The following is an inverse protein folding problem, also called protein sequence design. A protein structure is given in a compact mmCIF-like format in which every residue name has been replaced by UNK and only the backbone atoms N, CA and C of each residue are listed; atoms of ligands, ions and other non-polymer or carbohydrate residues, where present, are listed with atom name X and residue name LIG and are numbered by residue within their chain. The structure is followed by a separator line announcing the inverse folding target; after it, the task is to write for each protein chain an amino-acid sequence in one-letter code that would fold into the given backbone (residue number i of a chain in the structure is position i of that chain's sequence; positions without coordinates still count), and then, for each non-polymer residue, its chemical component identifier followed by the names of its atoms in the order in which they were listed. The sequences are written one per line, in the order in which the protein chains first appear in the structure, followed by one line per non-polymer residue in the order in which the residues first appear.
data_IF_362451522765
#
_entry.id   IF_362451522765
#
_cell.length_a   1.000
_cell.length_b   1.000
_cell.length_c   1.000
_cell.angle_alpha   90.00
_cell.angle_beta   90.00
_cell.angle_gamma   90.00
#
_symmetry.space_group_name_H-M   'P 1'
#
loop_
_entity.id
_entity.type
_entity.pdbx_description
1 polymer ?
#
# COMPACT_ATOMS: atom_id res chain seq x y z
N UNK A 1 -46.34 2.80 -0.47
CA UNK A 1 -45.87 3.11 -1.41
C UNK A 1 -44.35 2.80 -1.49
N UNK A 2 -44.36 2.60 -2.65
CA UNK A 2 -42.99 2.18 -3.19
C UNK A 2 -41.82 3.60 -3.81
N UNK A 3 -41.60 3.70 -2.64
CA UNK A 3 -40.76 5.06 -1.99
C UNK A 3 -39.46 4.72 -4.02
N UNK A 4 -38.97 3.60 -3.88
CA UNK A 4 -37.70 3.79 -4.79
C UNK A 4 -38.20 3.61 -6.45
N UNK A 5 -39.41 3.53 -6.22
CA UNK A 5 -39.42 3.82 -8.14
C UNK A 5 -39.84 5.33 -8.14
N UNK A 6 -39.76 5.64 -7.46
CA UNK A 6 -39.82 7.15 -7.88
C UNK A 6 -38.67 8.29 -7.63
N UNK A 7 -38.03 7.73 -7.31
CA UNK A 7 -36.04 8.10 -7.85
C UNK A 7 -35.77 8.44 -8.95
N UNK A 8 -34.83 9.30 -9.78
CA UNK A 8 -34.80 9.65 -10.74
C UNK A 8 -33.68 8.44 -11.20
N UNK A 9 -33.36 8.35 -12.51
CA UNK A 9 -32.92 6.78 -13.12
C UNK A 9 -31.31 7.23 -12.45
N UNK A 10 -30.66 8.41 -12.50
CA UNK A 10 -29.44 8.53 -12.10
C UNK A 10 -28.76 8.17 -10.70
N UNK A 11 -29.78 8.31 -9.84
CA UNK A 11 -30.06 7.79 -8.13
C UNK A 11 -30.14 6.01 -8.61
N UNK A 12 -30.77 5.67 -9.32
CA UNK A 12 -31.02 4.28 -9.27
C UNK A 12 -29.84 3.93 -9.82
N UNK A 13 -29.12 4.46 -10.69
CA UNK A 13 -28.13 4.02 -11.89
C UNK A 13 -26.56 3.57 -10.45
N UNK A 14 -26.55 5.02 -9.27
CA UNK A 14 -26.20 4.71 -8.52
C UNK A 14 -25.72 3.56 -7.53
N UNK A 15 -27.07 3.36 -6.93
CA UNK A 15 -28.00 2.11 -6.29
C UNK A 15 -27.47 0.93 -6.64
N UNK A 16 -27.88 0.99 -8.47
CA UNK A 16 -26.82 -0.30 -8.79
C UNK A 16 -25.80 -0.67 -8.94
N UNK A 17 -25.08 0.54 -9.16
CA UNK A 17 -23.51 0.53 -9.27
C UNK A 17 -22.98 -0.11 -8.16
N UNK A 18 -23.58 0.25 -6.97
CA UNK A 18 -22.99 -0.31 -5.40
C UNK A 18 -23.80 -1.75 -4.98
N UNK A 19 -24.32 -2.68 -6.05
CA UNK A 19 -24.19 -4.13 -5.63
C UNK A 19 -23.46 -4.79 -6.06
N UNK A 20 -23.11 -5.71 -5.49
CA UNK A 20 -22.11 -6.85 -5.08
C UNK A 20 -21.64 -7.13 -6.75
N UNK A 21 -22.44 -7.24 -7.43
CA UNK A 21 -22.13 -8.01 -8.53
C UNK A 21 -22.92 -7.57 -9.90
N UNK A 22 -21.91 -7.65 -11.20
CA UNK A 22 -23.12 -7.75 -12.30
C UNK A 22 -24.61 -8.68 -12.40
N UNK A 23 -24.64 -9.78 -11.94
CA UNK A 23 -25.66 -10.61 -11.20
C UNK A 23 -26.54 -10.28 -11.08
N UNK A 24 -26.45 -9.42 -9.45
CA UNK A 24 -27.72 -8.73 -8.88
C UNK A 24 -28.08 -7.43 -9.30
N UNK A 25 -27.26 -7.44 -10.33
CA UNK A 25 -27.73 -6.04 -11.08
C UNK A 25 -28.87 -6.38 -12.33
N UNK A 26 -28.56 -7.31 -13.13
CA UNK A 26 -29.45 -7.77 -14.31
C UNK A 26 -30.81 -8.35 -13.12
N UNK A 27 -30.29 -8.93 -12.19
CA UNK A 27 -31.96 -9.48 -11.24
C UNK A 27 -32.32 -8.52 -11.27
N UNK A 28 -32.57 -7.12 -10.94
CA UNK A 28 -33.70 -6.00 -10.72
C UNK A 28 -33.84 -5.57 -11.95
N UNK A 29 -33.78 -6.73 -13.32
CA UNK A 29 -34.71 -6.14 -14.00
C UNK A 29 -35.97 -6.89 -14.09
N UNK A 30 -35.91 -7.69 -13.36
CA UNK A 30 -37.45 -8.23 -12.77
C UNK A 30 -38.52 -7.33 -11.98
N UNK A 31 -38.25 -6.60 -11.14
CA UNK A 31 -38.65 -5.81 -10.04
C UNK A 31 -39.82 -4.60 -11.27
N UNK A 32 -39.56 -4.44 -12.14
CA UNK A 32 -40.66 -3.95 -12.66
C UNK A 32 -39.99 -3.48 -14.83
N UNK A 33 -40.66 -3.22 -15.30
CA UNK A 33 -40.48 -2.16 -16.97
C UNK A 33 -39.54 -1.29 -16.80
N UNK A 34 -39.44 -0.52 -15.80
CA UNK A 34 -38.20 0.27 -15.87
C UNK A 34 -37.08 0.06 -15.49
N UNK A 35 -36.93 -1.03 -14.61
CA UNK A 35 -35.48 -1.46 -14.03
C UNK A 35 -34.92 -2.74 -14.96
N UNK A 36 -36.26 -2.91 -16.38
CA UNK A 36 -35.58 -3.89 -17.28
C UNK A 36 -34.81 -3.42 -18.18
N UNK A 37 -34.28 -2.21 -18.20
CA UNK A 37 -33.16 -1.62 -19.10
C UNK A 37 -32.15 -0.88 -17.85
N UNK A 38 -32.44 -0.10 -16.67
CA UNK A 38 -31.69 0.40 -16.21
C UNK A 38 -30.32 -0.30 -15.85
N UNK A 39 -30.22 -1.65 -15.96
CA UNK A 39 -28.89 -2.51 -15.77
C UNK A 39 -28.48 -2.23 -16.87
N UNK A 40 -28.26 -2.15 -18.36
CA UNK A 40 -27.87 -2.44 -19.02
C UNK A 40 -26.74 -0.68 -19.59
N UNK A 41 -27.25 0.32 -18.35
CA UNK A 41 -26.59 1.52 -18.15
C UNK A 41 -25.42 1.95 -17.14
N UNK A 42 -25.55 0.72 -16.41
CA UNK A 42 -24.98 1.20 -15.13
C UNK A 42 -23.10 1.18 -15.40
N UNK A 43 -22.54 2.34 -15.05
CA UNK A 43 -20.99 2.89 -15.25
C UNK A 43 -20.28 1.73 -14.52
N UNK A 44 -20.37 1.13 -13.56
CA UNK A 44 -19.76 0.57 -12.76
C UNK A 44 -19.78 -1.22 -12.70
N UNK A 45 -19.33 -2.29 -12.95
CA UNK A 45 -19.53 -3.43 -13.95
C UNK A 45 -18.37 -4.38 -12.40
N UNK A 46 -18.98 -5.14 -12.13
CA UNK A 46 -18.31 -6.09 -11.51
C UNK A 46 -18.23 -7.69 -11.99
N UNK A 47 -17.68 -8.43 -12.34
CA UNK A 47 -18.29 -9.71 -13.01
C UNK A 47 -17.46 -10.95 -12.01
N UNK A 48 -17.92 -11.36 -11.06
CA UNK A 48 -16.86 -12.47 -9.77
C UNK A 48 -17.72 -14.06 -10.91
N UNK A 49 -16.16 -14.78 -11.05
CA UNK A 49 -16.82 -16.16 -11.13
C UNK A 49 -16.91 -16.97 -10.01
N UNK A 50 -18.01 -16.91 -9.00
CA UNK A 50 -18.19 -18.10 -8.34
C UNK A 50 -18.16 -19.62 -8.36
N UNK A 51 -17.01 -20.08 -8.03
CA UNK A 51 -16.67 -21.31 -8.38
C UNK A 51 -17.56 -22.65 -7.81
N UNK A 52 -18.88 -22.12 -7.66
CA UNK A 52 -20.26 -22.56 -7.22
C UNK A 52 -20.74 -23.73 -8.40
N UNK A 53 -20.62 -23.19 -9.76
CA UNK A 53 -21.39 -23.90 -10.89
C UNK A 53 -20.04 -24.42 -11.20
N UNK A 54 -19.84 -25.83 -11.68
CA UNK A 54 -18.71 -26.49 -12.30
C UNK A 54 -18.87 -26.77 -13.82
N UNK A 55 -19.76 -25.90 -14.81
CA UNK A 55 -20.16 -25.75 -15.93
C UNK A 55 -18.93 -25.42 -16.47
N UNK A 56 -17.72 -25.07 -17.36
CA UNK A 56 -17.14 -24.63 -17.99
C UNK A 56 -18.32 -23.99 -19.12
N UNK A 57 -18.06 -22.23 -19.43
CA UNK A 57 -18.62 -21.76 -20.30
C UNK A 57 -20.02 -20.76 -19.75
N UNK A 58 -20.53 -21.38 -18.29
CA UNK A 58 -21.49 -20.44 -18.00
C UNK A 58 -21.71 -19.16 -17.65
N UNK A 59 -20.09 -19.03 -17.00
CA UNK A 59 -19.85 -17.64 -16.41
C UNK A 59 -19.26 -16.84 -17.83
N UNK A 60 -18.61 -17.39 -18.85
CA UNK A 60 -18.27 -16.56 -19.70
C UNK A 60 -19.33 -16.37 -21.00
N UNK A 61 -20.07 -16.78 -21.18
CA UNK A 61 -21.79 -16.57 -21.84
C UNK A 61 -22.43 -15.78 -21.24
N UNK A 62 -22.25 -15.47 -19.86
CA UNK A 62 -22.79 -14.50 -18.73
C UNK A 62 -22.62 -13.29 -19.39
N UNK A 63 -20.82 -13.12 -19.44
CA UNK A 63 -20.14 -11.99 -19.31
C UNK A 63 -20.39 -11.49 -20.71
N UNK A 64 -20.25 -12.12 -21.77
CA UNK A 64 -20.93 -12.06 -23.60
C UNK A 64 -21.98 -11.57 -23.54
N UNK A 65 -22.82 -12.27 -23.03
CA UNK A 65 -24.24 -11.39 -22.68
C UNK A 65 -24.41 -10.39 -22.73
N UNK A 66 -24.25 -10.04 -21.09
CA UNK A 66 -24.27 -8.97 -20.18
C UNK A 66 -23.70 -7.82 -21.38
N UNK A 67 -22.14 -7.78 -21.91
CA UNK A 67 -21.19 -6.98 -22.54
C UNK A 67 -22.17 -6.77 -23.94
N UNK A 68 -22.78 -7.39 -24.46
CA UNK A 68 -23.63 -7.38 -25.73
C UNK A 68 -24.73 -6.54 -25.64
N UNK A 69 -25.58 -6.61 -24.51
CA UNK A 69 -26.37 -5.72 -24.49
C UNK A 69 -26.35 -3.91 -23.68
N UNK A 70 -24.83 -4.52 -23.10
CA UNK A 70 -24.56 -3.03 -21.95
C UNK A 70 -24.28 -1.87 -23.16
N UNK A 71 -25.32 -0.84 -22.58
CA UNK A 71 -24.93 0.39 -23.84
C UNK A 71 -24.95 1.85 -23.14
N UNK A 72 -24.30 1.69 -21.71
CA UNK A 72 -23.40 2.84 -21.29
C UNK A 72 -22.09 3.12 -22.51
N UNK A 73 -21.99 4.47 -22.79
CA UNK A 73 -21.09 5.22 -23.23
C UNK A 73 -19.56 4.61 -22.83
N UNK A 74 -19.86 4.81 -21.53
CA UNK A 74 -18.66 5.26 -20.84
C UNK A 74 -18.39 3.82 -19.83
N UNK A 75 -17.74 3.10 -19.65
CA UNK A 75 -17.69 2.62 -18.43
C UNK A 75 -16.51 2.82 -17.08
N UNK A 76 -16.87 3.38 -16.18
CA UNK A 76 -16.36 4.11 -15.13
C UNK A 76 -14.79 3.41 -14.54
N UNK A 77 -15.47 1.58 -14.38
CA UNK A 77 -15.35 0.48 -13.29
C UNK A 77 -15.41 -0.55 -14.28
N UNK A 78 -14.64 -1.55 -14.65
CA UNK A 78 -14.95 -2.84 -14.82
C UNK A 78 -13.62 -3.81 -14.10
N UNK A 79 -14.39 -4.19 -13.13
CA UNK A 79 -13.97 -5.65 -12.27
C UNK A 79 -14.00 -7.03 -13.08
N UNK A 80 -12.78 -7.86 -13.09
CA UNK A 80 -13.41 -9.50 -12.94
C UNK A 80 -12.58 -9.65 -11.86
N UNK A 81 -13.37 -11.04 -11.58
CA UNK A 81 -12.72 -12.02 -10.78
C UNK A 81 -13.12 -13.39 -11.18
N UNK A 82 -11.99 -13.99 -11.74
CA UNK A 82 -11.93 -15.13 -12.75
C UNK A 82 -11.32 -16.35 -11.82
N UNK A 83 -11.68 -17.41 -12.20
CA UNK A 83 -11.32 -18.65 -12.36
C UNK A 83 -10.11 -18.99 -13.29
N UNK A 84 -9.99 -20.30 -12.68
CA UNK A 84 -8.97 -21.08 -14.01
C UNK A 84 -9.81 -21.49 -14.93
N UNK A 85 -11.09 -21.51 -14.98
CA UNK A 85 -12.14 -22.03 -16.14
C UNK A 85 -11.93 -20.94 -17.25
N UNK A 86 -11.46 -19.63 -17.40
CA UNK A 86 -11.62 -18.46 -18.23
C UNK A 86 -10.56 -18.41 -19.27
N UNK A 87 -10.86 -18.64 -20.26
CA UNK A 87 -9.70 -18.60 -21.46
C UNK A 87 -9.53 -17.41 -21.82
N UNK A 88 -8.37 -17.36 -22.22
CA UNK A 88 -7.72 -16.10 -23.18
C UNK A 88 -8.36 -15.81 -23.98
N UNK A 89 -9.02 -16.59 -24.78
CA UNK A 89 -9.55 -15.54 -26.00
C UNK A 89 -11.34 -15.01 -25.60
N UNK A 90 -11.81 -15.23 -23.99
CA UNK A 90 -13.08 -14.62 -23.86
C UNK A 90 -12.60 -13.44 -23.22
N UNK A 91 -11.13 -13.03 -22.26
CA UNK A 91 -10.71 -12.38 -21.88
C UNK A 91 -10.08 -11.19 -23.32
N UNK A 92 -10.09 -11.54 -24.23
CA UNK A 92 -9.90 -11.12 -25.40
C UNK A 92 -10.59 -10.08 -25.62
N UNK A 93 -12.17 -11.20 -26.17
CA UNK A 93 -13.50 -10.14 -26.71
C UNK A 93 -13.63 -8.94 -25.58
N UNK A 94 -13.70 -9.54 -24.34
CA UNK A 94 -14.35 -8.84 -23.29
C UNK A 94 -13.21 -7.54 -23.49
N UNK A 95 -12.27 -7.49 -23.89
CA UNK A 95 -11.44 -5.79 -23.92
C UNK A 95 -11.46 -5.15 -25.15
N UNK A 96 -12.00 -5.90 -26.15
CA UNK A 96 -12.64 -5.25 -27.16
C UNK A 96 -14.33 -5.08 -26.85
N UNK A 97 -15.08 -5.38 -26.27
CA UNK A 97 -15.65 -4.46 -25.51
C UNK A 97 -15.40 -3.75 -24.46
N UNK A 98 -14.97 -3.42 -23.94
CA UNK A 98 -14.33 -2.58 -23.16
C UNK A 98 -13.76 -1.39 -23.45
N UNK A 99 -13.04 -1.61 -24.77
CA UNK A 99 -12.25 -0.66 -25.46
C UNK A 99 -13.28 0.49 -26.37
N UNK A 100 -14.82 -0.66 -26.54
CA UNK A 100 -15.46 0.42 -27.64
C UNK A 100 -16.41 1.21 -26.56
N UNK A 101 -16.18 0.45 -25.06
CA UNK A 101 -17.28 1.60 -24.05
C UNK A 101 -16.21 1.99 -23.14
N UNK A 102 -14.93 2.68 -23.65
CA UNK A 102 -14.13 3.73 -23.42
C UNK A 102 -13.95 3.41 -21.78
N UNK A 103 -13.38 2.37 -21.21
CA UNK A 103 -12.92 1.90 -19.91
C UNK A 103 -12.35 2.72 -19.12
N UNK A 104 -12.44 3.60 -18.10
CA UNK A 104 -11.40 4.29 -17.13
C UNK A 104 -10.75 3.72 -16.06
N UNK A 105 -11.26 2.57 -15.42
CA UNK A 105 -10.74 1.65 -14.20
C UNK A 105 -11.00 0.17 -14.72
N UNK A 106 -9.60 -0.92 -15.10
CA UNK A 106 -9.74 -2.21 -15.26
C UNK A 106 -8.74 -2.88 -14.05
N UNK A 107 -10.00 -3.58 -13.54
CA UNK A 107 -9.74 -4.49 -12.22
C UNK A 107 -9.32 -6.25 -12.93
N UNK A 108 -8.50 -6.74 -12.83
CA UNK A 108 -8.50 -8.49 -13.29
C UNK A 108 -7.68 -9.09 -12.05
N UNK A 109 -8.62 -9.87 -11.33
CA UNK A 109 -8.01 -10.39 -10.38
C UNK A 109 -8.05 -12.28 -10.98
N UNK A 110 -7.32 -12.78 -10.92
CA UNK A 110 -7.07 -14.12 -11.06
C UNK A 110 -7.24 -14.85 -9.82
N UNK A 111 -7.78 -15.94 -9.41
CA UNK A 111 -7.85 -16.78 -8.13
C UNK A 111 -7.29 -17.99 -8.24
N UNK A 112 -6.55 -17.97 -7.53
CA UNK A 112 -4.85 -19.38 -7.72
C UNK A 112 -5.72 -20.48 -6.64
N UNK A 113 -6.86 -21.09 -6.77
CA UNK A 113 -7.14 -21.78 -5.58
C UNK A 113 -6.91 -23.31 -6.76
N UNK A 114 -6.97 -23.29 -8.05
CA UNK A 114 -6.80 -24.41 -8.81
C UNK A 114 -5.85 -25.11 -9.42
N UNK A 115 -5.54 -26.27 -9.44
CA UNK A 115 -4.81 -27.10 -9.87
C UNK A 115 -4.58 -27.07 -11.65
N UNK A 116 -5.36 -26.39 -12.66
CA UNK A 116 -5.51 -25.86 -14.10
C UNK A 116 -4.29 -24.65 -13.67
N UNK A 117 -3.84 -24.81 -15.42
CA UNK A 117 -2.60 -23.85 -15.36
C UNK A 117 -3.10 -22.33 -15.31
N UNK A 118 -2.10 -21.56 -15.48
CA UNK A 118 -2.10 -20.17 -15.35
C UNK A 118 -2.91 -19.45 -16.19
N UNK A 119 -3.74 -18.43 -15.78
CA UNK A 119 -4.90 -17.63 -16.92
C UNK A 119 -4.01 -16.89 -17.91
N UNK A 120 -3.99 -17.04 -18.56
CA UNK A 120 -3.05 -15.71 -19.40
C UNK A 120 -3.43 -14.52 -20.09
N UNK A 121 -3.26 -13.50 -19.71
CA UNK A 121 -3.76 -12.01 -20.39
C UNK A 121 -3.27 -11.71 -21.88
N UNK A 122 -4.33 -11.50 -22.72
CA UNK A 122 -3.91 -11.57 -23.70
C UNK A 122 -3.21 -10.02 -24.59
N UNK A 123 -2.78 -10.60 -25.12
CA UNK A 123 -1.88 -9.13 -26.09
C UNK A 123 -3.10 -7.43 -25.90
N UNK A 124 -4.24 -7.87 -26.31
CA UNK A 124 -5.17 -7.09 -26.80
C UNK A 124 -5.34 -6.16 -25.58
N UNK A 125 -4.97 -6.36 -24.51
CA UNK A 125 -5.23 -5.84 -23.08
C UNK A 125 -4.12 -4.65 -23.07
N UNK A 126 -2.92 -4.87 -24.00
CA UNK A 126 -1.28 -3.96 -24.00
C UNK A 126 -1.85 -2.63 -25.53
N UNK A 127 -2.38 -3.65 -26.34
CA UNK A 127 -1.87 -3.05 -27.84
C UNK A 127 -3.02 -2.12 -27.89
N UNK A 128 -2.98 -0.70 -27.90
CA UNK A 128 -3.75 0.05 -28.74
C UNK A 128 -5.50 0.25 -28.04
N UNK A 129 -6.11 -0.68 -27.30
CA UNK A 129 -7.81 -1.05 -27.31
C UNK A 129 -7.66 -0.28 -25.92
N UNK A 130 -7.21 0.76 -25.63
CA UNK A 130 -7.91 1.30 -23.52
C UNK A 130 -7.15 2.22 -24.13
N UNK A 131 -7.22 3.62 -24.66
CA UNK A 131 -6.82 5.06 -25.32
C UNK A 131 -7.52 5.56 -23.61
N UNK A 132 -8.29 5.81 -23.08
CA UNK A 132 -8.73 6.04 -22.08
C UNK A 132 -8.91 5.56 -20.79
N UNK A 133 -7.96 4.20 -20.35
CA UNK A 133 -7.68 3.28 -19.37
C UNK A 133 -7.16 4.49 -18.33
N UNK A 134 -7.67 4.90 -16.78
CA UNK A 134 -6.52 5.79 -16.26
C UNK A 134 -5.59 4.42 -15.02
N UNK A 135 -6.69 3.52 -15.39
CA UNK A 135 -6.14 2.17 -13.59
C UNK A 135 -6.16 1.57 -14.24
N UNK A 136 -4.98 0.97 -14.02
CA UNK A 136 -5.09 -0.48 -14.56
C UNK A 136 -4.72 -1.20 -13.31
N UNK A 137 -5.19 -2.65 -12.64
CA UNK A 137 -4.79 -3.14 -11.93
C UNK A 137 -5.05 -4.97 -12.42
N UNK A 138 -3.75 -5.47 -11.97
CA UNK A 138 -3.69 -7.03 -12.30
C UNK A 138 -2.88 -7.56 -11.50
N UNK A 139 -3.92 -8.85 -10.72
CA UNK A 139 -3.66 -9.61 -9.68
C UNK A 139 -3.76 -11.36 -10.09
N UNK A 140 -2.62 -11.57 -9.34
CA UNK A 140 -2.10 -13.39 -9.93
C UNK A 140 -2.19 -13.29 -11.44
N UNK A 141 -1.92 -12.45 -11.96
CA UNK A 141 -1.76 -12.86 -14.04
C UNK A 141 -0.41 -13.84 -14.66
N UNK A 142 -0.64 -13.64 -15.98
CA UNK A 142 0.69 -14.10 -16.50
C UNK A 142 0.22 -13.45 -17.92
N UNK A 143 1.17 -12.73 -17.90
CA UNK A 143 1.14 -11.76 -18.97
C UNK A 143 1.85 -12.52 -20.46
N UNK A 144 1.36 -12.25 -21.52
CA UNK A 144 2.61 -13.34 -22.55
C UNK A 144 2.83 -11.87 -23.52
N UNK A 145 4.04 -12.22 -23.78
CA UNK A 145 4.61 -11.38 -25.20
C UNK A 145 3.77 -11.78 -26.26
N UNK A 146 3.53 -10.99 -27.57
CA UNK A 146 3.42 -11.17 -28.68
C UNK A 146 4.38 -10.19 -29.38
N UNK A 147 5.63 -10.41 -29.88
CA UNK A 147 6.73 -9.10 -30.01
C UNK A 147 6.68 -8.51 -31.06
N UNK A 148 5.52 -8.86 -31.97
CA UNK A 148 5.32 -7.88 -32.94
C UNK A 148 4.52 -6.23 -32.85
N UNK A 149 3.89 -6.24 -31.30
CA UNK A 149 2.65 -5.55 -31.34
C UNK A 149 3.14 -4.45 -30.28
N UNK A 150 3.13 -3.66 -30.76
CA UNK A 150 3.46 -1.70 -29.74
C UNK A 150 2.53 -1.82 -28.40
N UNK A 151 3.34 -1.81 -27.36
CA UNK A 151 2.53 -1.34 -26.25
C UNK A 151 1.91 -0.13 -26.30
N UNK A 152 1.09 0.10 -25.62
CA UNK A 152 0.72 1.45 -25.62
C UNK A 152 -0.35 1.87 -24.11
N UNK A 153 -0.53 2.72 -23.57
CA UNK A 153 -1.30 2.88 -22.44
C UNK A 153 -1.24 4.69 -22.22
N UNK A 154 -1.87 5.37 -23.02
CA UNK A 154 -1.55 6.62 -23.05
C UNK A 154 -1.87 7.36 -22.13
N UNK A 155 -3.15 7.44 -21.89
CA UNK A 155 -4.08 7.97 -20.20
C UNK A 155 -3.91 7.39 -19.16
N UNK A 156 -2.30 6.45 -19.26
CA UNK A 156 -2.57 5.56 -18.15
C UNK A 156 -1.87 6.20 -16.68
N UNK A 157 -2.25 6.52 -15.84
CA UNK A 157 -1.83 7.15 -14.48
C UNK A 157 -1.79 6.44 -13.34
N UNK A 158 -2.48 5.33 -12.87
CA UNK A 158 -2.26 4.39 -11.92
C UNK A 158 -1.99 3.26 -12.73
N UNK A 159 -1.10 2.15 -12.26
CA UNK A 159 -0.48 0.55 -12.47
C UNK A 159 -0.66 0.47 -11.13
N UNK A 160 -0.89 -1.12 -11.29
CA UNK A 160 -1.10 -1.98 -9.92
C UNK A 160 -0.47 -3.76 -10.74
N UNK A 161 0.26 -4.46 -10.27
CA UNK A 161 0.63 -5.24 -10.73
C UNK A 161 1.54 -5.92 -9.29
N UNK A 162 0.11 -7.02 -8.80
CA UNK A 162 0.55 -8.20 -7.78
C UNK A 162 0.38 -9.52 -8.04
N UNK A 163 1.28 -9.71 -8.00
CA UNK A 163 1.76 -11.23 -7.53
C UNK A 163 1.76 -11.86 -9.25
N UNK A 164 2.97 -11.36 -10.07
CA UNK A 164 2.37 -11.37 -11.67
C UNK A 164 3.69 -12.37 -11.99
N UNK A 165 3.28 -12.78 -13.18
CA UNK A 165 4.51 -13.52 -14.24
C UNK A 165 4.46 -12.31 -15.46
N UNK A 166 5.38 -12.40 -15.95
CA UNK A 166 5.94 -11.71 -17.02
C UNK A 166 6.53 -12.70 -18.13
N UNK A 167 7.05 -11.84 -19.57
CA UNK A 167 7.54 -13.08 -20.44
C UNK A 167 9.01 -12.71 -20.55
N UNK A 168 9.79 -11.47 -19.72
CA UNK A 168 10.75 -11.56 -19.23
C UNK A 168 11.11 -10.30 -18.61
N UNK A 169 12.35 -9.91 -17.46
CA UNK A 169 12.20 -8.67 -16.81
C UNK A 169 12.77 -7.35 -17.97
N UNK A 170 13.22 -8.13 -19.03
CA UNK A 170 12.83 -6.54 -20.35
C UNK A 170 11.68 -6.26 -20.76
N UNK A 171 10.37 -7.22 -20.63
CA UNK A 171 9.16 -7.25 -21.08
C UNK A 171 8.59 -6.04 -19.91
N UNK A 172 8.96 -6.45 -18.79
CA UNK A 172 8.76 -4.85 -17.70
C UNK A 172 8.82 -3.67 -18.09
N UNK A 173 10.22 -3.66 -18.50
CA UNK A 173 11.05 -2.50 -18.98
C UNK A 173 10.54 -1.75 -20.22
N UNK A 174 10.06 -2.50 -20.80
CA UNK A 174 9.25 -2.14 -21.89
C UNK A 174 7.69 -1.97 -22.06
N UNK A 175 6.77 -2.71 -21.15
CA UNK A 175 5.81 -1.93 -20.45
C UNK A 175 5.92 -0.75 -19.86
N UNK A 176 6.46 -0.40 -18.71
CA UNK A 176 6.43 0.86 -18.54
C UNK A 176 7.05 2.18 -18.74
N UNK A 177 7.84 1.63 -20.09
CA UNK A 177 8.64 2.83 -20.76
C UNK A 177 7.32 3.62 -22.00
N UNK A 178 6.44 2.55 -21.79
CA UNK A 178 4.95 2.81 -22.89
C UNK A 178 3.93 3.60 -22.21
N UNK A 179 4.35 3.93 -20.57
CA UNK A 179 3.25 4.09 -19.58
C UNK A 179 3.33 5.79 -19.62
N UNK A 180 3.68 6.81 -20.25
CA UNK A 180 4.32 7.78 -20.25
C UNK A 180 3.41 8.78 -19.19
N UNK A 181 2.63 9.11 -18.91
CA UNK A 181 2.00 9.51 -18.00
C UNK A 181 1.63 8.86 -16.34
N UNK A 182 2.27 7.63 -16.45
CA UNK A 182 1.99 7.40 -15.11
C UNK A 182 2.44 8.00 -14.15
N UNK A 183 1.57 8.07 -12.77
CA UNK A 183 1.88 8.77 -11.86
C UNK A 183 1.96 7.93 -10.39
N UNK A 184 1.31 7.09 -10.50
CA UNK A 184 1.33 5.86 -9.28
C UNK A 184 1.65 4.29 -9.88
N UNK A 185 2.75 3.93 -9.13
CA UNK A 185 3.05 2.24 -9.13
C UNK A 185 2.42 1.66 -8.14
N UNK A 186 2.15 0.01 -7.89
CA UNK A 186 2.50 -0.57 -6.92
C UNK A 186 2.79 -2.07 -7.74
N UNK A 187 3.57 -2.04 -7.07
CA UNK A 187 4.42 -3.79 -7.34
C UNK A 187 4.12 -4.67 -6.60
N UNK A 188 3.68 -5.64 -5.79
CA UNK A 188 3.68 -6.61 -4.85
C UNK A 188 3.95 -8.30 -5.94
N UNK A 189 5.37 -8.16 -5.54
CA UNK A 189 6.20 -9.49 -5.99
C UNK A 189 5.74 -10.88 -4.57
N UNK A 190 5.06 -11.65 -5.34
CA UNK A 190 4.75 -13.17 -4.24
C UNK A 190 6.56 -14.02 -5.18
N UNK A 191 6.35 -15.34 -3.86
CA UNK A 191 7.65 -16.16 -4.45
C UNK A 191 7.52 -16.98 -5.77
N UNK A 192 6.08 -16.95 -6.23
CA UNK A 192 5.92 -17.81 -7.95
C UNK A 192 6.46 -16.91 -8.85
N UNK A 193 6.48 -15.54 -8.49
CA UNK A 193 6.91 -14.20 -9.47
C UNK A 193 8.37 -14.70 -9.95
N UNK A 194 8.30 -14.71 -11.46
CA UNK A 194 9.50 -15.16 -12.31
C UNK A 194 10.42 -13.68 -12.45
N UNK A 195 10.25 -12.52 -12.10
CA UNK A 195 10.96 -11.72 -12.76
C UNK A 195 11.73 -11.24 -10.91
N UNK A 196 13.36 -11.45 -10.79
CA UNK A 196 13.75 -11.28 -10.00
C UNK A 196 14.20 -9.84 -9.45
N UNK A 197 14.73 -9.72 -10.58
CA UNK A 197 14.98 -7.33 -10.66
C UNK A 197 14.40 -7.08 -11.35
N UNK A 198 13.47 -6.16 -10.41
CA UNK A 198 12.22 -5.19 -10.90
C UNK A 198 12.71 -3.86 -11.30
N UNK A 199 12.50 -3.21 -12.93
CA UNK A 199 13.26 -2.04 -13.15
C UNK A 199 12.25 -1.34 -13.06
N UNK A 200 12.25 0.24 -12.38
CA UNK A 200 11.78 0.79 -13.00
C UNK A 200 12.19 2.03 -13.72
N UNK A 201 12.07 2.73 -14.68
CA UNK A 201 12.51 3.87 -15.30
C UNK A 201 11.34 4.20 -15.87
N UNK A 202 11.12 5.34 -15.13
CA UNK A 202 9.75 6.04 -14.86
C UNK A 202 9.67 7.94 -14.75
N UNK A 203 10.03 8.79 -15.63
CA UNK A 203 10.63 9.75 -15.15
C UNK A 203 8.93 10.97 -14.81
N UNK A 204 7.78 10.24 -14.84
CA UNK A 204 6.61 11.23 -15.09
C UNK A 204 6.24 10.17 -13.35
N UNK A 205 6.38 9.50 -12.52
CA UNK A 205 6.33 9.06 -11.48
C UNK A 205 5.92 9.60 -10.38
N UNK A 206 5.09 9.85 -9.24
CA UNK A 206 5.24 10.55 -8.10
C UNK A 206 4.87 10.00 -6.98
N UNK A 207 4.51 8.69 -6.87
CA UNK A 207 4.06 7.80 -6.04
C UNK A 207 4.71 6.24 -6.29
N UNK A 208 5.15 5.24 -5.37
CA UNK A 208 5.95 4.33 -5.66
C UNK A 208 5.40 3.30 -4.51
N UNK A 209 4.82 2.10 -4.59
CA UNK A 209 4.51 0.97 -3.45
C UNK A 209 5.07 -0.40 -3.91
N UNK A 210 6.31 -0.23 -3.44
CA UNK A 210 7.00 -2.06 -3.13
C UNK A 210 6.55 -3.03 -2.08
N UNK A 211 5.89 -3.99 -2.47
CA UNK A 211 5.63 -5.20 -1.65
C UNK A 211 6.74 -6.57 -2.15
N UNK A 212 6.78 -7.25 -1.16
CA UNK A 212 7.56 -8.46 -1.40
C UNK A 212 6.62 -9.53 -0.01
N UNK A 213 6.10 -10.02 -1.16
CA UNK A 213 4.89 -11.86 0.37
C UNK A 213 6.31 -12.78 0.60
N UNK A 214 7.08 -12.06 1.47
CA UNK A 214 7.97 -13.26 2.24
C UNK A 214 9.26 -13.91 1.71
N UNK A 215 10.29 -14.61 2.05
CA UNK A 215 11.40 -14.95 1.38
C UNK A 215 11.38 -15.74 0.17
N UNK A 216 11.89 -15.47 -0.87
CA UNK A 216 12.35 -16.30 -1.98
C UNK A 216 13.24 -17.11 -1.53
N UNK A 217 13.18 -18.62 -1.50
CA UNK A 217 14.45 -19.20 -0.94
C UNK A 217 15.60 -19.97 -1.96
N UNK A 218 15.35 -18.93 -2.78
CA UNK A 218 16.55 -19.15 -4.05
C UNK A 218 17.16 -18.61 -3.89
N UNK A 219 18.50 -18.81 -4.50
CA UNK A 219 20.11 -18.62 -4.55
C UNK A 219 19.85 -16.88 -5.37
N UNK A 220 19.43 -16.65 -6.09
CA UNK A 220 19.04 -15.12 -6.58
C UNK A 220 18.92 -14.04 -5.51
N UNK A 221 19.25 -12.79 -5.18
CA UNK A 221 18.92 -12.25 -4.56
C UNK A 221 18.11 -11.19 -4.99
N UNK A 222 16.74 -11.47 -4.63
CA UNK A 222 15.69 -10.63 -5.45
C UNK A 222 16.17 -8.85 -5.53
N UNK A 223 15.42 -8.09 -5.88
CA UNK A 223 15.77 -6.39 -6.12
C UNK A 223 15.35 -5.68 -7.10
N UNK A 224 15.43 -4.10 -6.70
CA UNK A 224 14.52 -3.12 -7.42
C UNK A 224 15.85 -2.13 -8.10
N UNK A 225 15.44 -1.84 -9.02
CA UNK A 225 16.32 -0.91 -9.33
C UNK A 225 15.32 0.21 -9.87
N UNK A 226 15.36 1.42 -9.59
CA UNK A 226 14.37 2.79 -9.21
C UNK A 226 15.25 3.83 -10.08
N UNK A 227 15.25 4.66 -10.87
CA UNK A 227 14.97 5.60 -11.96
C UNK A 227 13.89 6.70 -11.99
N UNK A 228 13.25 7.63 -11.02
CA UNK A 228 12.51 8.07 -11.18
C UNK A 228 12.34 9.18 -10.25
N UNK A 229 13.09 10.38 -10.95
CA UNK A 229 13.36 12.00 -10.65
C UNK A 229 12.39 12.19 -9.99
N UNK A 230 10.67 12.52 -10.38
CA UNK A 230 9.93 13.24 -10.08
C UNK A 230 9.40 12.45 -8.83
N UNK A 231 9.47 10.99 -8.31
CA UNK A 231 8.99 10.55 -6.90
C UNK A 231 8.84 11.72 -5.94
N UNK A 232 8.09 11.78 -5.29
CA UNK A 232 7.66 12.46 -4.12
C UNK A 232 7.04 11.36 -2.89
N UNK A 233 6.28 10.26 -2.75
CA UNK A 233 6.33 9.49 -2.34
C UNK A 233 6.90 7.74 -2.56
N UNK A 234 7.37 7.40 -1.83
CA UNK A 234 7.88 5.91 -1.85
C UNK A 234 7.83 5.17 -0.33
N UNK A 235 6.71 4.32 -0.91
CA UNK A 235 6.76 2.85 0.43
C UNK A 235 6.79 1.62 0.04
N UNK A 236 7.65 0.92 1.19
CA UNK A 236 8.35 -0.62 0.89
C UNK A 236 7.88 -1.54 2.07
N UNK A 237 7.33 -2.57 1.65
CA UNK A 237 6.98 -3.24 2.35
C UNK A 237 7.40 -4.86 2.84
N UNK A 238 7.86 -5.44 3.41
CA UNK A 238 8.49 -6.71 3.65
C UNK A 238 9.79 -6.94 2.75
N UNK A 239 10.43 -6.25 2.27
CA UNK A 239 11.02 -6.48 1.59
C UNK A 239 13.04 -7.06 1.88
N UNK A 240 13.03 -8.04 1.26
CA UNK A 240 14.53 -8.79 1.37
C UNK A 240 14.90 -9.04 -0.02
N UNK A 241 16.05 -7.82 -0.23
CA UNK A 241 16.65 -7.84 -0.86
C UNK A 241 17.44 -6.70 -0.95
N UNK A 242 17.86 -5.97 -2.46
CA UNK A 242 18.41 -5.35 -2.75
C UNK A 242 17.35 -3.88 -3.50
N UNK A 243 17.80 -2.57 -2.83
CA UNK A 243 16.87 -1.48 -3.50
C UNK A 243 18.09 -0.55 -4.20
N UNK A 244 18.36 -0.16 -5.30
CA UNK A 244 19.12 0.38 -5.71
C UNK A 244 18.04 1.95 -6.87
N UNK A 245 18.79 3.15 -6.54
CA UNK A 245 18.75 4.43 -7.19
C UNK A 245 19.48 4.83 -7.71
N UNK A 246 19.35 4.65 -9.11
CA UNK A 246 20.72 4.88 -10.69
C UNK A 246 20.71 6.82 -10.41
N UNK A 247 19.39 7.60 -9.79
CA UNK A 247 19.55 8.99 -10.06
C UNK A 247 19.36 9.47 -8.40
N UNK A 248 19.63 11.06 -8.29
CA UNK A 248 19.29 11.43 -6.91
C UNK A 248 17.94 11.80 -6.97
N UNK A 249 17.25 11.14 -5.76
CA UNK A 249 16.23 10.94 -5.47
C UNK A 249 15.27 12.42 -4.30
N UNK A 250 16.21 13.03 -4.44
CA UNK A 250 15.92 14.46 -3.87
C UNK A 250 14.37 14.86 -3.98
N UNK A 251 13.68 14.52 -4.44
CA UNK A 251 11.77 15.20 -4.51
C UNK A 251 10.73 13.81 -3.36
N UNK A 252 11.84 12.87 -3.10
CA UNK A 252 11.10 11.97 -1.91
C UNK A 252 10.86 13.03 -1.06
N UNK A 253 9.54 13.27 -0.48
CA UNK A 253 9.32 13.72 0.66
C UNK A 253 8.55 13.08 1.99
N UNK A 254 7.97 11.96 1.13
CA UNK A 254 7.42 10.86 2.43
C UNK A 254 7.78 9.80 1.84
N UNK A 255 7.93 8.73 3.27
CA UNK A 255 8.48 7.55 3.00
C UNK A 255 7.79 6.49 4.03
N UNK A 256 7.24 5.58 3.53
CA UNK A 256 7.03 4.26 4.64
C UNK A 256 7.73 2.91 4.31
N UNK A 257 8.42 2.79 5.29
CA UNK A 257 9.77 1.68 4.77
C UNK A 257 9.37 0.39 6.35
N UNK A 258 9.06 -0.36 5.98
CA UNK A 258 8.67 -1.59 6.42
C UNK A 258 10.10 -2.95 5.73
N UNK A 259 11.05 -2.65 6.51
CA UNK A 259 12.08 -3.70 5.93
C UNK A 259 12.19 -4.98 7.11
N UNK A 260 12.92 -5.66 6.25
CA UNK A 260 13.46 -6.85 7.12
C UNK A 260 14.74 -6.63 7.37
N UNK A 261 15.88 -5.86 6.57
CA UNK A 261 17.34 -5.16 6.76
C UNK A 261 17.15 -4.24 6.79
N UNK A 262 18.61 -3.25 7.46
CA UNK A 262 18.84 -2.14 7.25
C UNK A 262 19.58 -1.76 6.23
N UNK A 263 19.95 -2.55 5.08
CA UNK A 263 21.06 -2.31 4.36
C UNK A 263 20.17 -0.81 3.45
N UNK A 264 19.23 -0.92 3.03
CA UNK A 264 18.44 -0.16 2.39
C UNK A 264 18.48 1.25 3.22
N UNK A 265 18.69 1.68 4.80
CA UNK A 265 17.78 2.83 5.19
C UNK A 265 19.18 3.12 4.86
N UNK A 266 20.33 2.80 5.04
CA UNK A 266 22.01 3.66 4.71
C UNK A 266 21.72 4.47 3.63
N UNK A 267 21.19 3.73 2.23
CA UNK A 267 21.30 3.94 0.98
C UNK A 267 20.11 5.70 1.07
N UNK A 268 19.33 5.18 0.85
CA UNK A 268 17.78 6.25 0.88
C UNK A 268 18.09 7.04 2.49
N UNK A 269 18.63 7.09 3.42
CA UNK A 269 18.58 8.45 3.97
C UNK A 269 19.95 9.27 3.51
N UNK A 270 20.96 8.97 2.76
CA UNK A 270 21.55 9.73 1.99
C UNK A 270 21.12 10.51 0.48
N UNK A 271 20.09 9.92 0.05
CA UNK A 271 19.21 10.67 -1.16
C UNK A 271 18.68 11.21 -0.86
N UNK A 272 17.43 11.24 -0.17
CA UNK A 272 16.26 11.72 0.28
C UNK A 272 15.93 12.62 1.57
N UNK A 273 15.46 13.78 1.19
CA UNK A 273 15.12 14.91 1.88
C UNK A 273 13.87 14.75 2.75
N UNK A 274 13.47 13.61 3.28
CA UNK A 274 12.23 13.10 4.12
C UNK A 274 11.84 14.25 5.10
N UNK A 275 10.29 14.94 4.78
CA UNK A 275 9.85 15.71 5.58
C UNK A 275 9.01 14.69 6.30
N UNK A 276 8.33 13.73 6.15
CA UNK A 276 7.75 12.92 6.82
C UNK A 276 8.08 11.02 6.66
N UNK A 277 8.15 10.58 7.64
CA UNK A 277 8.64 9.16 7.30
C UNK A 277 8.20 7.98 8.11
N UNK A 278 7.62 6.84 8.08
CA UNK A 278 7.38 5.89 8.86
C UNK A 278 8.27 4.47 8.94
N UNK A 279 8.91 4.38 10.04
CA UNK A 279 9.86 2.75 10.38
C UNK A 279 9.08 2.41 10.82
N UNK A 280 9.66 1.23 10.66
CA UNK A 280 9.35 -0.55 10.92
C UNK A 280 10.99 -1.13 10.72
N UNK A 281 11.63 -1.81 11.13
CA UNK A 281 13.18 -2.18 10.94
C UNK A 281 13.35 -2.96 11.78
N UNK A 282 14.09 -4.31 11.83
CA UNK A 282 14.52 -5.41 12.60
C UNK A 282 16.01 -4.87 13.38
N UNK A 283 16.40 -5.73 14.43
CA UNK A 283 17.51 -5.65 15.20
C UNK A 283 18.94 -4.58 14.22
N UNK A 284 19.34 -3.91 14.96
CA UNK A 284 20.37 -3.20 15.25
C UNK A 284 22.17 -3.34 14.92
N UNK A 285 22.14 -4.83 14.79
CA UNK A 285 23.76 -5.75 15.22
C UNK A 285 24.54 -5.06 13.78
N UNK A 286 24.24 -4.18 12.91
CA UNK A 286 24.92 -4.04 11.64
C UNK A 286 24.91 -2.19 11.82
N UNK A 287 24.64 -2.03 12.91
CA UNK A 287 24.86 -0.52 13.05
C UNK A 287 25.67 0.02 14.21
N UNK A 288 26.96 0.77 13.32
CA UNK A 288 28.14 1.67 13.80
C UNK A 288 29.06 2.27 13.08
N UNK A 289 28.09 2.67 11.75
CA UNK A 289 28.94 3.53 10.98
C UNK A 289 27.87 4.70 11.07
N UNK A 290 28.31 5.80 11.64
CA UNK A 290 27.36 7.10 11.26
C UNK A 290 27.12 7.60 10.49
N UNK A 291 26.11 8.87 10.32
CA UNK A 291 26.65 9.91 9.30
C UNK A 291 25.42 10.65 8.72
N UNK A 292 24.25 10.37 8.39
CA UNK A 292 22.74 10.85 8.05
C UNK A 292 22.72 11.78 9.29
N UNK A 293 22.18 13.15 9.10
CA UNK A 293 21.57 14.33 9.32
C UNK A 293 20.15 14.23 8.68
N UNK A 294 19.08 14.23 9.20
CA UNK A 294 17.74 14.28 8.43
C UNK A 294 17.41 15.61 8.91
N UNK A 295 18.02 16.65 8.57
CA UNK A 295 17.59 18.07 8.54
C UNK A 295 16.22 18.20 8.18
N UNK A 296 16.02 17.78 7.44
CA UNK A 296 14.66 17.95 6.33
C UNK A 296 13.44 17.69 7.31
N UNK A 297 13.44 16.49 8.05
CA UNK A 297 12.48 15.42 8.70
C UNK A 297 11.44 16.14 9.96
N UNK A 298 10.07 16.31 9.99
CA UNK A 298 9.55 17.32 10.71
C UNK A 298 8.91 16.29 11.16
N UNK A 299 7.92 15.39 10.67
CA UNK A 299 7.19 13.96 11.15
C UNK A 299 7.75 12.24 11.29
N UNK A 300 7.88 11.77 12.61
CA UNK A 300 8.48 10.52 12.14
C UNK A 300 7.42 9.74 12.85
N UNK A 301 7.55 9.06 12.40
CA UNK A 301 6.35 7.83 12.46
C UNK A 301 7.02 6.27 13.30
N UNK A 302 6.97 5.30 13.97
CA UNK A 302 7.99 4.27 14.43
C UNK A 302 6.95 3.14 14.71
N UNK A 303 7.22 2.16 14.01
CA UNK A 303 6.53 0.74 14.36
C UNK A 303 7.50 0.31 16.04
N UNK A 304 6.73 0.07 17.06
CA UNK A 304 6.97 -0.81 18.69
C UNK A 304 7.06 -1.94 18.29
N UNK A 305 6.78 -2.93 17.19
CA UNK A 305 6.92 -4.44 17.04
C UNK A 305 8.00 -4.74 16.77
N UNK A 306 9.30 -4.16 16.85
CA UNK A 306 10.59 -5.22 16.56
C UNK A 306 10.93 -4.94 17.87
N UNK A 307 11.93 -5.77 18.36
CA UNK A 307 12.53 -5.86 19.68
C UNK A 307 13.29 -4.58 19.53
N UNK A 308 14.54 -4.02 18.87
CA UNK A 308 15.26 -2.95 18.97
C UNK A 308 14.70 -1.94 18.99
N UNK A 309 13.52 -1.64 18.97
CA UNK A 309 13.22 -0.18 18.28
C UNK A 309 12.88 0.99 18.95
N UNK A 310 13.69 0.94 20.26
CA UNK A 310 13.76 1.74 21.07
C UNK A 310 15.35 2.12 20.51
N UNK A 311 15.91 1.70 20.39
CA UNK A 311 17.55 1.50 19.66
C UNK A 311 17.28 2.67 18.03
N UNK A 312 16.20 2.46 17.26
CA UNK A 312 16.17 2.78 15.99
C UNK A 312 15.16 4.40 16.57
N UNK A 313 14.60 4.72 17.70
CA UNK A 313 13.64 5.41 18.04
C UNK A 313 14.73 6.42 18.89
N UNK A 314 15.73 6.42 19.86
CA UNK A 314 17.16 6.66 20.21
C UNK A 314 17.94 7.86 18.97
N UNK A 315 18.20 6.73 17.87
CA UNK A 315 19.13 7.19 16.64
C UNK A 315 18.34 8.46 15.58
N UNK A 316 17.23 8.17 15.63
CA UNK A 316 16.22 9.15 14.98
C UNK A 316 15.60 10.54 15.49
N UNK A 317 15.99 10.54 16.91
CA UNK A 317 15.83 11.84 17.19
C UNK A 317 17.10 12.58 17.44
N UNK A 318 18.25 11.60 17.89
CA UNK A 318 19.98 12.40 17.91
C UNK A 318 20.34 13.16 15.93
N UNK A 319 19.69 11.68 15.23
CA UNK A 319 19.36 12.31 13.49
C UNK A 319 18.49 13.38 13.18
N UNK A 320 17.71 14.08 13.86
CA UNK A 320 16.48 14.71 13.41
C UNK A 320 16.30 15.82 13.83
N UNK A 321 17.45 17.50 14.01
CA UNK A 321 17.48 18.46 14.53
C UNK A 321 15.62 19.04 14.82
N UNK A 322 15.14 19.18 13.41
CA UNK A 322 13.68 19.73 13.03
C UNK A 322 12.66 18.99 13.48
N UNK A 323 12.45 17.62 13.65
CA UNK A 323 11.77 17.08 14.29
C UNK A 323 10.92 17.50 15.57
N UNK A 324 9.25 18.02 14.65
CA UNK A 324 8.03 18.41 15.39
C UNK A 324 7.32 17.48 15.68
N UNK A 325 6.99 16.67 15.23
CA UNK A 325 5.95 15.36 15.63
C UNK A 325 6.41 14.15 15.76
N UNK A 326 6.43 13.33 16.56
CA UNK A 326 6.59 12.11 16.98
C UNK A 326 5.47 11.15 17.14
N UNK A 327 5.32 9.73 16.45
CA UNK A 327 4.27 8.87 16.39
C UNK A 327 4.79 7.83 16.63
N UNK A 328 4.33 7.17 17.99
CA UNK A 328 5.12 5.83 18.34
C UNK A 328 4.09 5.02 17.92
N UNK A 329 3.36 3.73 17.22
CA UNK A 329 2.54 2.57 17.29
C UNK A 329 3.05 0.90 16.49
N UNK A 330 2.45 0.60 17.45
CA UNK A 330 2.67 -1.16 17.33
C UNK A 330 1.41 -1.48 16.01
N UNK A 331 1.90 -1.20 14.80
CA UNK A 331 0.96 -1.66 13.55
C UNK A 331 1.30 -3.35 13.27
N UNK A 332 2.41 -4.17 13.23
CA UNK A 332 2.06 -4.89 13.53
C UNK A 332 1.92 -5.91 14.85
N UNK A 333 1.71 -7.41 14.64
CA UNK A 333 1.94 -8.25 15.87
C UNK A 333 3.22 -8.80 16.16
N UNK A 334 3.70 -8.62 17.36
CA UNK A 334 5.19 -8.90 17.82
C UNK A 334 5.58 -10.00 17.54
N UNK A 335 6.68 -9.82 16.82
CA UNK A 335 7.29 -11.84 15.94
C UNK A 335 7.92 -12.40 17.27
N UNK A 336 7.04 -13.40 16.63
CA UNK A 336 7.16 -14.56 17.37
C UNK A 336 8.38 -15.02 17.83
N UNK A 337 9.16 -14.77 18.37
CA UNK A 337 10.71 -15.22 19.10
C UNK A 337 11.41 -14.87 20.53
N UNK A 338 11.37 -13.42 20.17
CA UNK A 338 12.60 -12.40 21.61
C UNK A 338 10.99 -11.88 22.36
N UNK A 339 11.45 -11.56 24.05
CA UNK A 339 10.84 -10.85 24.54
C UNK A 339 10.88 -9.27 24.33
N UNK A 340 10.07 -8.55 24.42
CA UNK A 340 10.31 -6.95 24.31
C UNK A 340 11.75 -6.79 25.39
N UNK A 341 12.23 -6.03 24.67
CA UNK A 341 13.92 -6.07 24.91
C UNK A 341 13.19 -4.78 26.29
N UNK A 342 14.06 -5.06 27.44
CA UNK A 342 13.98 -4.33 28.64
C UNK A 342 14.65 -3.00 28.09
N UNK A 343 14.00 -1.87 28.46
CA UNK A 343 14.82 -0.62 28.49
C UNK A 343 16.57 -0.55 29.30
N UNK A 344 17.19 -1.06 28.62
CA UNK A 344 18.33 -0.84 29.40
C UNK A 344 19.32 0.08 29.47
N UNK A 345 19.08 1.16 30.88
CA UNK A 345 19.44 2.56 30.71
C UNK A 345 20.65 2.69 30.50
N UNK A 346 21.77 1.68 30.71
CA UNK A 346 23.25 1.43 30.60
C UNK A 346 23.34 1.68 28.85
N UNK A 347 22.59 1.19 28.06
CA UNK A 347 23.29 1.09 26.62
C UNK A 347 22.41 2.50 26.00
N UNK A 348 20.89 3.26 26.51
CA UNK A 348 20.49 3.73 25.54
C UNK A 348 19.78 4.92 26.37
N UNK A 349 19.89 5.48 27.89
CA UNK A 349 19.77 7.35 27.61
C UNK A 349 21.08 7.85 27.17
N UNK A 350 20.40 8.58 26.36
CA UNK A 350 21.66 9.41 25.55
C UNK A 350 22.79 10.53 26.20
N UNK A 351 23.81 10.54 26.62
CA UNK A 351 24.89 11.42 27.30
C UNK A 351 24.64 12.71 27.21
N UNK A 352 23.85 12.86 26.18
CA UNK A 352 22.96 14.11 25.97
C UNK A 352 21.41 14.23 25.33
N UNK A 353 20.86 14.54 25.74
CA UNK A 353 19.36 15.17 25.41
C UNK A 353 19.51 15.12 23.94
N UNK A 354 18.95 14.69 22.72
CA UNK A 354 18.60 15.73 21.19
C UNK A 354 18.08 16.29 21.03
N UNK A 355 18.84 16.98 20.31
CA UNK A 355 18.42 18.85 20.17
C UNK A 355 16.87 18.91 19.78
N UNK A 356 15.90 18.18 19.26
CA UNK A 356 15.20 18.10 18.33
C UNK A 356 13.91 18.16 19.87
N UNK A 357 14.21 17.52 20.87
CA UNK A 357 13.75 17.53 21.96
C UNK A 357 13.42 19.05 22.61
N UNK A 358 15.02 19.86 22.70
CA UNK A 358 15.37 20.61 23.49
C UNK A 358 14.48 21.65 22.55
N UNK A 359 14.51 21.74 21.08
CA UNK A 359 14.50 23.31 20.23
C UNK A 359 12.96 22.63 19.52
N UNK A 360 12.30 22.13 19.09
CA UNK A 360 11.35 21.52 18.14
C UNK A 360 9.94 20.36 18.33
N UNK A 361 10.43 19.92 19.17
CA UNK A 361 9.22 18.61 19.04
C UNK A 361 7.92 19.26 19.72
N UNK A 362 7.14 19.51 19.49
CA UNK A 362 5.58 20.08 19.82
C UNK A 362 4.44 18.76 19.93
N UNK A 363 4.63 18.02 19.26
CA UNK A 363 3.61 16.70 19.62
C UNK A 363 3.67 15.58 19.45
N UNK A 364 3.28 14.70 20.59
CA UNK A 364 4.12 13.27 20.91
C UNK A 364 2.82 12.80 20.93
N UNK A 365 2.45 11.79 19.81
CA UNK A 365 1.35 10.68 20.02
C UNK A 365 1.77 8.73 19.91
N UNK A 366 1.17 8.57 21.28
CA UNK A 366 1.78 6.97 21.06
C UNK A 366 0.29 6.32 20.81
N UNK A 367 0.08 5.29 20.23
CA UNK A 367 -0.92 4.39 19.71
C UNK A 367 -0.60 2.76 20.24
N UNK A 368 -1.43 2.53 20.62
CA UNK A 368 -1.92 1.22 21.75
C UNK A 368 -0.81 0.52 22.45
N UNK A 369 -0.66 1.93 23.55
CA UNK A 369 0.14 2.20 24.85
C UNK A 369 -0.35 0.73 25.89
N UNK A 370 0.37 -0.06 26.25
CA UNK A 370 0.00 -1.07 27.07
C UNK A 370 0.37 -0.65 28.64
N UNK A 371 1.60 -0.20 29.05
CA UNK A 371 1.87 0.50 30.08
C UNK A 371 3.15 -0.38 30.53
N UNK A 372 3.74 -0.93 29.87
CA UNK A 372 4.91 -1.86 30.04
C UNK A 372 5.96 -0.74 30.58
N UNK A 373 7.06 -1.32 31.34
CA UNK A 373 7.63 -0.89 31.69
C UNK A 373 8.99 0.02 30.62
N UNK A 374 9.28 -0.45 29.43
CA UNK A 374 9.97 0.59 28.57
C UNK A 374 8.87 1.55 28.11
N UNK A 375 7.67 1.01 28.20
CA UNK A 375 6.85 2.48 27.50
C UNK A 375 6.50 3.34 28.14
N UNK A 376 6.72 3.12 29.44
CA UNK A 376 7.02 4.29 30.21
C UNK A 376 8.27 4.68 30.57
N UNK A 377 8.75 4.87 30.51
CA UNK A 377 10.06 4.74 30.47
C UNK A 377 10.73 5.97 29.30
N UNK A 378 10.24 5.33 28.01
CA UNK A 378 10.48 6.48 26.79
C UNK A 378 9.25 7.73 27.22
N UNK A 379 7.99 7.56 27.66
CA UNK A 379 7.16 8.63 27.80
C UNK A 379 7.52 9.45 29.31
N UNK A 380 8.30 9.00 29.90
CA UNK A 380 8.64 9.68 30.94
C UNK A 380 10.24 10.50 30.29
N UNK A 381 11.14 10.29 29.92
CA UNK A 381 11.84 10.24 28.80
C UNK A 381 12.04 11.41 27.94
N UNK A 382 10.49 11.27 27.57
CA UNK A 382 10.09 12.25 26.62
C UNK A 382 10.02 13.72 26.84
N UNK A 383 8.84 13.69 28.23
CA UNK A 383 7.93 14.92 29.24
C UNK A 383 9.59 15.29 29.88
N UNK A 384 10.10 14.73 30.25
CA UNK A 384 11.38 14.98 31.28
C UNK A 384 12.32 15.92 30.15
N UNK A 385 12.66 15.49 29.04
CA UNK A 385 13.48 16.14 28.16
C UNK A 385 12.91 17.26 26.93
N UNK A 386 11.43 17.16 26.69
CA UNK A 386 10.69 17.70 25.70
C UNK A 386 10.08 19.17 25.96
N UNK A 387 11.01 20.38 25.80
CA UNK A 387 10.89 21.98 26.38
C UNK A 387 9.77 22.42 25.39
N UNK A 388 9.42 22.22 24.35
CA UNK A 388 8.59 23.03 23.51
C UNK A 388 7.14 21.68 23.03
N UNK A 389 7.08 20.75 23.97
CA UNK A 389 5.75 19.74 23.45
C UNK A 389 4.25 20.57 23.92
N UNK A 390 3.90 20.27 23.03
CA UNK A 390 2.03 21.46 23.22
C UNK A 390 1.42 20.30 23.18
N UNK A 391 1.51 19.15 23.11
CA UNK A 391 0.37 18.09 22.72
C UNK A 391 1.47 16.72 23.16
N UNK A 392 0.57 15.83 24.15
CA UNK A 392 0.98 14.56 24.28
C UNK A 392 -0.42 13.78 24.28
N UNK A 393 -0.39 12.70 23.57
CA UNK A 393 -1.59 12.12 23.21
C UNK A 393 -1.25 10.12 23.56
N UNK A 394 -1.89 10.09 24.40
CA UNK A 394 -1.77 8.42 24.87
C UNK A 394 -3.18 7.80 24.52
N UNK A 395 -2.74 6.71 23.25
CA UNK A 395 -4.19 5.89 22.63
C UNK A 395 -3.88 4.09 23.50
N UNK A 396 -4.91 4.32 24.40
CA UNK A 396 -4.48 2.76 24.83
C UNK A 396 -4.97 1.53 24.20
N UNK A 397 -4.39 0.75 24.13
CA UNK A 397 -4.85 -1.08 23.67
C UNK A 397 -6.30 -1.68 23.97
N UNK A 398 -7.08 -1.57 23.44
CA UNK A 398 -8.41 -2.45 22.72
C UNK A 398 -8.47 -3.52 23.89
N UNK A 399 -7.36 -3.89 24.06
CA UNK A 399 -7.55 -5.56 24.71
C UNK A 399 -6.58 -5.50 25.98
N UNK A 400 -6.45 -4.32 26.55
CA UNK A 400 -6.48 -4.02 27.89
C UNK A 400 -7.72 -4.03 28.52
N UNK A 401 -8.04 -5.21 29.01
CA UNK A 401 -9.41 -5.12 29.84
C UNK A 401 -9.58 -4.96 31.52
N UNK A 402 -8.09 -4.96 31.83
CA UNK A 402 -8.08 -4.31 32.87
C UNK A 402 -8.23 -2.82 33.22
N UNK A 403 -9.33 -2.55 33.61
CA UNK A 403 -9.46 -0.76 34.18
C UNK A 403 -9.06 -0.30 34.91
N UNK A 404 -8.38 -1.33 36.32
CA UNK A 404 -7.94 -0.79 37.44
C UNK A 404 -6.03 -0.38 36.84
N UNK A 405 -5.32 -1.26 36.40
CA UNK A 405 -4.22 -1.50 35.42
C UNK A 405 -4.02 -0.25 34.75
N UNK A 406 -5.05 0.23 33.83
CA UNK A 406 -5.11 1.27 32.88
C UNK A 406 -5.43 2.90 34.10
N UNK A 407 -5.81 2.87 34.90
CA UNK A 407 -6.14 4.30 35.70
C UNK A 407 -5.18 4.40 36.28
N UNK A 408 -4.20 3.39 37.26
CA UNK A 408 -3.26 3.37 38.02
C UNK A 408 -1.96 3.99 37.02
N UNK A 409 -1.93 3.66 35.51
CA UNK A 409 -1.15 4.00 34.93
C UNK A 409 -1.17 5.27 34.37
N UNK A 410 -2.49 5.90 33.83
CA UNK A 410 -3.08 7.00 33.71
C UNK A 410 -2.79 7.99 34.85
N UNK A 411 -2.76 7.55 35.98
CA UNK A 411 -2.27 8.53 36.81
C UNK A 411 -0.71 9.03 37.23
N UNK A 412 0.12 7.63 37.16
CA UNK A 412 1.85 7.83 36.74
C UNK A 412 1.79 8.49 35.62
N UNK A 413 0.83 8.80 34.90
CA UNK A 413 1.74 9.49 33.24
C UNK A 413 1.27 10.60 34.03
N UNK A 414 -0.15 11.17 34.63
CA UNK A 414 -0.27 12.52 34.75
C UNK A 414 0.86 13.00 35.92
N UNK A 415 1.26 12.30 36.73
CA UNK A 415 1.85 12.91 38.00
C UNK A 415 3.47 13.00 37.67
N UNK A 416 3.97 12.60 36.09
CA UNK A 416 4.96 12.50 35.60
C UNK A 416 5.68 13.80 35.09
N UNK A 417 6.66 14.16 35.68
CA UNK A 417 7.11 15.59 35.54
C UNK A 417 7.28 16.28 34.26
N UNK A 418 6.85 17.05 33.74
CA UNK A 418 6.94 17.89 32.17
C UNK A 418 7.79 18.76 32.38
N UNK A 419 8.35 18.69 31.58
CA UNK A 419 9.59 19.99 30.95
C UNK A 419 8.82 21.05 30.38
N UNK A 420 7.94 20.81 29.72
CA UNK A 420 6.81 21.67 28.80
C UNK A 420 5.91 22.28 30.09
N UNK A 421 5.64 23.18 30.57
CA UNK A 421 4.45 23.75 30.82
C UNK A 421 3.32 23.73 30.46
N UNK A 422 3.20 24.13 29.24
CA UNK A 422 2.36 24.30 28.35
C UNK A 422 1.88 22.92 27.69
N UNK A 423 2.17 21.21 27.52
CA UNK A 423 1.89 20.14 27.17
C UNK A 423 0.64 20.13 27.68
N UNK A 424 -0.37 19.86 26.57
CA UNK A 424 -1.61 19.56 27.26
C UNK A 424 -1.78 17.69 27.09
N UNK A 425 -2.08 16.85 28.07
CA UNK A 425 -1.64 15.70 28.16
C UNK A 425 -3.45 14.93 27.79
N UNK A 426 -3.49 14.31 26.71
CA UNK A 426 -4.49 13.70 26.12
C UNK A 426 -4.62 11.89 26.22
N UNK A 427 -6.12 11.63 26.97
CA UNK A 427 -5.72 9.87 27.37
C UNK A 427 -6.81 9.67 26.54
N UNK A 428 -7.03 8.79 25.40
CA UNK A 428 -8.11 7.78 24.40
C UNK A 428 -8.20 6.35 24.17
#
# INVERSE_FOLDING_TARGET
MDKISQLPDELLLKILAMLPTMKDVVETMLLSKRWQFLWMMVPRIKYEDSYKNPKYGSFSLFVDRSFFRHEAPVIEALYFKLGSICGSEDIQAWMRSADKRCVRELIIKIDTFTNKGPVLLPWSLYSGGCSMLVTLKLINAVIVDDSASPISFPSLRTLSLESMKYPSGEFVKKLLSNCHVLENLVVEQCEADNVIIFTVIVPSLKSLVLKTLENKLGTDVPGFVIDAPSLENFDIFHFTGFCTFENNMSKIVEAKLVLNTWKLWKRLGSIASFKRLYLCLPSLKDMYSAGSVFSSLVHLKICTCETEWVNVLMRMLKDSPNLRALKLHQCHVLRPKEPRPCWNPAWNEPSSVPECLLSSLETFEWVKYEGAEEEKEVVAFVFRSAKWLKKATIKFHIKTNDTAKKLEVIKELFSSSRRSPACQLEFR
#
